data_IF_872796819216
#
_entry.id   IF_872796819216
#
_cell.length_a   1.000
_cell.length_b   1.000
_cell.length_c   1.000
_cell.angle_alpha   90.00
_cell.angle_beta   90.00
_cell.angle_gamma   90.00
#
_symmetry.space_group_name_H-M   'P 1'
#
loop_
_entity.id
_entity.type
_entity.pdbx_description
1 polymer ?
#
# COMPACT_ATOMS: atom_id res chain seq x y z
N UNK A 1 -12.27 -14.35 4.44
CA UNK A 1 -11.23 -14.44 5.49
C UNK A 1 -10.86 -13.10 6.20
N UNK A 2 -10.31 -12.86 7.85
CA UNK A 2 -9.70 -11.68 7.98
C UNK A 2 -8.64 -11.66 8.39
N UNK A 3 -7.84 -11.18 8.79
CA UNK A 3 -6.55 -10.90 9.14
C UNK A 3 -6.08 -9.50 10.00
N UNK A 4 -5.44 -9.54 10.58
CA UNK A 4 -4.17 -8.34 11.49
C UNK A 4 -3.13 -9.01 11.59
N UNK A 5 -2.48 -7.81 10.80
CA UNK A 5 -0.70 -8.06 11.15
C UNK A 5 -0.51 -6.72 12.19
N UNK A 6 0.89 -6.95 12.30
CA UNK A 6 1.90 -5.77 12.65
C UNK A 6 3.27 -6.23 12.34
N UNK A 7 3.83 -4.81 11.89
CA UNK A 7 5.02 -4.43 11.47
C UNK A 7 5.66 -3.05 12.17
N UNK A 8 7.12 -3.37 12.55
CA UNK A 8 7.92 -2.73 12.76
C UNK A 8 9.13 -1.77 12.07
N UNK A 9 9.28 -0.96 12.17
CA UNK A 9 10.24 -0.19 11.44
C UNK A 9 11.65 0.98 12.48
N UNK A 10 12.77 -0.14 13.18
CA UNK A 10 13.39 0.26 14.28
C UNK A 10 13.92 1.49 13.71
N UNK A 11 14.74 2.46 14.65
CA UNK A 11 15.66 3.40 14.33
C UNK A 11 16.87 3.12 14.01
N UNK A 12 17.16 3.11 12.69
CA UNK A 12 18.47 3.23 11.59
C UNK A 12 18.25 1.57 11.15
N UNK A 13 16.56 1.13 11.03
CA UNK A 13 16.33 -0.41 10.46
C UNK A 13 16.01 0.22 8.61
N UNK A 14 15.78 1.75 8.39
CA UNK A 14 16.09 2.19 7.37
C UNK A 14 17.11 2.34 6.37
N UNK A 15 18.21 2.89 6.84
CA UNK A 15 19.86 2.79 6.07
C UNK A 15 20.74 2.90 6.77
N UNK A 16 20.97 1.92 8.28
CA UNK A 16 21.89 2.34 9.29
C UNK A 16 21.82 3.17 9.67
N UNK A 17 21.80 4.41 9.22
CA UNK A 17 21.81 5.89 10.06
C UNK A 17 21.17 5.77 11.37
N UNK A 18 22.14 6.29 12.30
CA UNK A 18 21.57 6.42 13.82
C UNK A 18 21.31 8.43 14.05
N UNK A 19 21.07 8.61 14.92
CA UNK A 19 20.84 9.96 15.63
C UNK A 19 20.67 10.21 16.78
N UNK A 20 21.44 11.13 17.31
CA UNK A 20 21.85 11.31 19.15
C UNK A 20 20.59 11.57 19.60
N UNK A 21 20.48 10.77 20.98
CA UNK A 21 19.12 11.21 21.66
C UNK A 21 19.16 12.63 22.01
N UNK A 22 17.70 12.66 22.03
CA UNK A 22 17.03 13.91 22.82
C UNK A 22 16.96 15.25 22.04
N UNK A 23 17.58 15.31 20.62
CA UNK A 23 16.95 16.37 20.10
C UNK A 23 16.99 16.41 18.56
N UNK A 24 16.21 16.57 17.65
CA UNK A 24 16.05 16.81 16.53
C UNK A 24 15.12 15.62 15.80
N UNK A 25 14.86 16.15 14.33
CA UNK A 25 13.74 15.49 14.10
C UNK A 25 13.65 14.33 13.37
N UNK A 26 15.03 13.59 13.67
CA UNK A 26 15.02 12.42 12.80
C UNK A 26 14.37 10.85 13.46
N UNK A 27 13.61 10.26 12.75
CA UNK A 27 12.95 8.92 13.14
C UNK A 27 13.75 8.08 13.69
N UNK A 28 15.50 8.21 13.05
CA UNK A 28 16.86 7.43 13.78
C UNK A 28 17.18 7.96 15.12
N UNK A 29 16.64 8.71 15.57
CA UNK A 29 17.03 8.46 17.22
C UNK A 29 17.01 7.56 18.17
N UNK A 30 17.76 7.49 18.58
CA UNK A 30 18.19 6.14 19.44
C UNK A 30 17.12 6.16 20.53
N UNK A 31 16.45 7.16 20.90
CA UNK A 31 15.52 7.47 22.23
C UNK A 31 14.37 7.44 21.77
N UNK A 32 14.10 7.36 20.19
CA UNK A 32 12.65 6.72 19.86
C UNK A 32 12.43 5.72 19.80
N UNK A 33 11.01 5.38 19.44
CA UNK A 33 10.09 3.80 19.26
C UNK A 33 10.19 3.44 18.40
N UNK A 34 10.59 2.32 17.42
CA UNK A 34 10.13 1.96 16.07
C UNK A 34 8.78 2.48 15.16
N UNK A 35 8.77 2.79 14.62
CA UNK A 35 7.52 3.61 13.50
C UNK A 35 7.25 2.04 13.19
N UNK A 36 5.49 2.36 13.75
CA UNK A 36 4.66 0.79 13.80
C UNK A 36 3.73 1.01 12.51
N UNK A 37 3.53 -0.40 12.18
CA UNK A 37 2.26 -0.61 11.36
C UNK A 37 1.52 -1.63 11.69
N UNK A 38 -0.35 -0.96 11.51
CA UNK A 38 -1.21 -1.96 12.03
C UNK A 38 -1.35 -2.17 11.26
N UNK A 39 -2.02 -3.84 10.23
CA UNK A 39 -2.99 -3.57 9.04
C UNK A 39 -3.91 -4.62 9.61
N UNK A 40 -5.06 -4.16 9.10
CA UNK A 40 -6.42 -4.95 9.18
C UNK A 40 -6.91 -5.51 7.69
N UNK A 41 -7.67 -6.17 7.78
CA UNK A 41 -7.72 -6.86 6.46
C UNK A 41 -8.84 -7.87 6.73
N UNK A 42 -10.13 -7.65 5.70
CA UNK A 42 -10.96 -8.47 4.96
C UNK A 42 -11.28 -8.72 3.58
N UNK A 43 -11.57 -10.13 3.85
CA UNK A 43 -11.28 -10.81 1.52
C UNK A 43 -12.19 -11.55 1.62
N UNK A 44 -12.06 -11.91 0.36
CA UNK A 44 -12.70 -13.19 -0.12
C UNK A 44 -11.80 -13.74 -1.08
N UNK A 45 -11.91 -14.88 -1.63
CA UNK A 45 -11.23 -15.91 -2.60
C UNK A 45 -11.74 -16.48 -3.21
N UNK A 46 -11.90 -16.62 -4.49
CA UNK A 46 -12.50 -17.58 -4.99
C UNK A 46 -11.65 -17.95 -5.85
N UNK A 47 -11.68 -19.50 -5.84
CA UNK A 47 -10.84 -20.47 -7.56
C UNK A 47 -12.03 -21.14 -8.06
N UNK A 48 -12.20 -20.27 -9.66
CA UNK A 48 -13.67 -20.14 -10.46
C UNK A 48 -12.87 -21.27 -11.97
N UNK A 49 -14.01 -21.47 -12.27
CA UNK A 49 -13.32 -22.79 -14.11
C UNK A 49 -12.42 -23.96 -13.48
N UNK A 50 -13.32 -25.14 -12.79
CA UNK A 50 -11.94 -25.93 -12.36
C UNK A 50 -10.65 -25.19 -11.59
N UNK A 51 -10.93 -24.35 -10.57
CA UNK A 51 -9.76 -23.71 -10.03
C UNK A 51 -8.54 -22.76 -11.22
N UNK A 52 -9.04 -22.75 -12.10
CA UNK A 52 -8.03 -22.44 -13.17
C UNK A 52 -7.93 -20.64 -13.15
N UNK A 53 -8.73 -20.43 -13.01
CA UNK A 53 -9.39 -18.95 -12.09
C UNK A 53 -8.80 -18.28 -10.85
N UNK A 54 -8.40 -17.35 -10.43
CA UNK A 54 -8.68 -16.83 -8.96
C UNK A 54 -8.55 -15.59 -8.75
N UNK A 55 -10.13 -15.35 -8.53
CA UNK A 55 -10.03 -13.85 -8.04
C UNK A 55 -10.03 -13.48 -6.47
N UNK A 56 -9.46 -12.26 -6.37
CA UNK A 56 -9.87 -12.19 -5.24
C UNK A 56 -10.33 -10.59 -5.06
N UNK A 57 -10.95 -10.06 -3.82
CA UNK A 57 -11.39 -8.75 -3.22
C UNK A 57 -10.85 -8.91 -1.57
N UNK A 58 -10.07 -7.52 -1.51
CA UNK A 58 -9.98 -7.24 0.17
C UNK A 58 -10.26 -5.48 0.39
N UNK A 59 -10.92 -5.58 1.51
CA UNK A 59 -11.03 -4.19 1.99
C UNK A 59 -9.65 -4.41 3.18
N UNK A 60 -8.78 -3.60 3.09
CA UNK A 60 -7.69 -3.10 3.97
C UNK A 60 -7.51 -1.34 4.28
N UNK A 61 -7.23 -1.54 5.95
CA UNK A 61 -6.64 -0.82 6.46
C UNK A 61 -5.18 -0.77 6.96
N UNK A 62 -3.89 0.00 6.79
CA UNK A 62 -2.83 0.00 7.82
C UNK A 62 -2.80 1.53 8.27
N UNK A 63 -3.01 1.23 9.16
CA UNK A 63 -2.56 2.52 10.45
C UNK A 63 -0.58 3.01 11.11
N UNK A 64 -0.30 3.72 10.77
CA UNK A 64 1.04 3.70 10.82
C UNK A 64 0.95 4.75 12.07
N UNK A 65 1.62 4.59 12.86
CA UNK A 65 2.01 5.08 14.32
C UNK A 65 3.47 5.41 14.56
N UNK A 66 4.01 6.53 15.53
CA UNK A 66 4.95 6.98 16.36
C UNK A 66 5.75 7.65 15.01
N UNK A 67 5.56 8.09 13.99
CA UNK A 67 6.12 9.26 13.47
C UNK A 67 6.46 10.40 13.88
N UNK A 68 7.51 11.21 13.59
CA UNK A 68 8.12 12.23 14.22
C UNK A 68 7.44 13.69 13.85
N UNK A 69 6.56 14.24 14.65
CA UNK A 69 6.45 15.40 14.44
C UNK A 69 7.18 16.79 15.45
N UNK A 70 6.45 17.66 14.92
CA UNK A 70 7.06 19.20 15.75
C UNK A 70 6.31 19.39 16.51
N UNK A 71 6.40 19.41 18.32
CA UNK A 71 5.36 20.03 18.98
C UNK A 71 5.42 21.82 18.92
N UNK A 72 4.41 22.35 19.94
CA UNK A 72 4.29 23.68 19.36
C UNK A 72 5.83 24.60 20.35
N UNK A 73 6.13 23.90 21.37
CA UNK A 73 7.58 24.46 21.95
C UNK A 73 8.85 24.47 20.99
N UNK A 74 8.91 23.51 19.75
CA UNK A 74 9.76 23.46 18.79
C UNK A 74 10.59 22.17 19.24
N UNK A 75 10.43 21.63 20.32
CA UNK A 75 10.57 19.73 20.23
C UNK A 75 10.04 19.26 19.27
N UNK A 76 10.61 17.83 19.12
CA UNK A 76 10.12 16.97 18.36
C UNK A 76 9.54 15.57 19.03
N UNK A 77 8.42 15.04 19.03
CA UNK A 77 7.76 13.82 19.66
C UNK A 77 7.12 12.54 18.49
N UNK A 78 6.73 11.54 19.09
CA UNK A 78 6.03 10.72 17.95
C UNK A 78 4.67 10.49 18.11
N UNK A 79 3.95 11.68 17.94
CA UNK A 79 2.67 11.54 18.12
C UNK A 79 1.78 11.49 16.74
N UNK A 80 2.86 11.91 15.57
CA UNK A 80 2.28 11.31 14.21
C UNK A 80 1.63 10.17 13.84
N UNK A 81 0.73 10.34 12.87
CA UNK A 81 -0.06 9.08 12.69
C UNK A 81 -0.68 9.36 11.22
N UNK A 82 -0.54 8.10 10.47
CA UNK A 82 -0.60 7.80 9.06
C UNK A 82 -1.82 7.32 8.72
N UNK A 83 -2.54 7.06 7.67
CA UNK A 83 -3.27 5.66 7.73
C UNK A 83 -3.49 5.80 6.31
N UNK A 84 -2.98 4.70 5.50
CA UNK A 84 -3.94 4.00 4.02
C UNK A 84 -4.89 3.20 4.04
N UNK A 85 -6.26 3.13 3.73
CA UNK A 85 -7.19 2.59 3.29
C UNK A 85 -7.43 2.87 2.02
N UNK A 86 -8.33 0.73 1.86
CA UNK A 86 -8.98 1.14 0.49
C UNK A 86 -9.31 -0.19 0.23
N UNK A 87 -9.31 -0.72 -1.05
CA UNK A 87 -9.60 -1.81 -1.58
C UNK A 87 -9.05 -2.01 -2.71
N UNK A 88 -8.59 -4.00 -2.89
CA UNK A 88 -8.05 -4.32 -4.34
C UNK A 88 -9.02 -5.59 -4.60
N UNK A 89 -8.81 -5.20 -5.79
CA UNK A 89 -9.69 -6.73 -6.87
C UNK A 89 -8.33 -6.90 -7.43
N UNK A 90 -8.13 -8.58 -7.68
CA UNK A 90 -7.46 -9.29 -7.89
C UNK A 90 -8.26 -10.59 -9.15
N UNK A 91 -7.11 -10.41 -10.42
CA UNK A 91 -7.70 -11.84 -11.42
C UNK A 91 -6.41 -12.24 -11.59
N UNK A 92 -6.27 -13.93 -11.70
CA UNK A 92 -5.33 -14.66 -12.23
C UNK A 92 -5.24 -15.73 -12.33
N UNK A 93 -5.12 -15.90 -13.81
CA UNK A 93 -4.96 -16.97 -14.48
C UNK A 93 -5.66 -17.60 -15.78
N UNK A 94 -7.06 -18.35 -16.08
CA UNK A 94 -7.72 -18.46 -17.11
C UNK A 94 -8.59 -18.77 -17.37
N UNK A 95 -9.40 -18.20 -18.26
CA UNK A 95 -10.46 -17.96 -18.36
C UNK A 95 -11.39 -19.06 -19.31
N UNK A 96 -10.31 -19.17 -20.21
CA UNK A 96 -10.50 -20.96 -21.12
C UNK A 96 -9.06 -21.66 -21.21
N UNK A 97 -8.75 -22.77 -21.94
CA UNK A 97 -7.89 -23.64 -21.91
C UNK A 97 -6.95 -22.39 -22.93
N UNK A 98 -7.38 -21.67 -24.05
CA UNK A 98 -6.56 -20.60 -24.84
C UNK A 98 -6.41 -19.10 -24.34
N UNK A 99 -7.07 -18.93 -23.38
CA UNK A 99 -7.53 -17.44 -22.57
C UNK A 99 -6.50 -17.66 -21.59
N UNK A 100 -5.74 -16.46 -21.07
CA UNK A 100 -4.62 -16.02 -20.08
C UNK A 100 -4.75 -14.73 -19.36
N UNK A 101 -5.38 -14.23 -18.55
CA UNK A 101 -5.40 -12.87 -18.03
C UNK A 101 -4.79 -12.85 -16.21
N UNK A 102 -3.99 -11.70 -16.56
CA UNK A 102 -3.11 -11.27 -15.05
C UNK A 102 -3.95 -9.96 -14.38
N UNK A 103 -4.11 -8.98 -13.66
CA UNK A 103 -4.59 -8.05 -13.21
C UNK A 103 -5.17 -7.87 -12.20
N UNK A 104 -5.14 -6.56 -11.78
CA UNK A 104 -5.78 -6.04 -10.91
C UNK A 104 -6.18 -4.35 -11.07
N UNK A 105 -7.16 -3.89 -9.58
CA UNK A 105 -7.46 -2.40 -9.03
C UNK A 105 -7.52 -2.30 -7.85
N UNK A 106 -6.58 -1.20 -7.36
CA UNK A 106 -6.79 -0.53 -6.04
C UNK A 106 -7.19 0.91 -5.99
N UNK A 107 -8.47 0.81 -5.23
CA UNK A 107 -8.49 2.07 -5.02
C UNK A 107 -7.56 2.23 -2.95
N UNK A 108 -6.80 3.68 -3.16
CA UNK A 108 -5.74 3.46 -1.78
C UNK A 108 -6.14 4.70 -1.27
N UNK A 109 -6.69 5.60 0.16
CA UNK A 109 -6.34 6.89 0.45
C UNK A 109 -5.34 6.96 1.67
N UNK A 110 -4.20 7.56 0.96
CA UNK A 110 -3.29 7.81 2.45
C UNK A 110 -2.99 9.17 2.51
N UNK A 111 -3.19 8.92 4.03
CA UNK A 111 -4.01 10.17 4.72
C UNK A 111 -2.50 10.49 5.93
N UNK A 112 -2.14 11.83 6.00
CA UNK A 112 -1.89 12.16 7.44
C UNK A 112 -2.90 11.85 8.18
N UNK A 113 -3.17 11.71 9.47
CA UNK A 113 -4.74 11.57 10.40
C UNK A 113 -3.99 12.47 11.69
N UNK A 114 -2.93 12.06 11.98
CA UNK A 114 -2.12 13.52 13.15
C UNK A 114 -0.86 13.95 12.24
N UNK A 115 -0.33 15.14 12.61
CA UNK A 115 1.02 15.74 12.44
C UNK A 115 0.56 16.63 11.05
N UNK A 116 1.77 17.40 10.74
CA UNK A 116 1.75 18.33 9.83
C UNK A 116 1.70 17.86 8.86
N UNK A 117 0.47 18.81 7.54
CA UNK A 117 0.01 18.04 6.61
C UNK A 117 1.78 17.93 4.85
N UNK A 118 1.60 17.28 4.66
CA UNK A 118 2.87 16.93 3.63
C UNK A 118 2.83 17.17 1.90
N UNK A 119 1.47 17.20 1.88
CA UNK A 119 1.01 17.83 0.49
C UNK A 119 1.53 19.15 -0.15
N UNK A 120 1.86 19.66 -1.10
CA UNK A 120 2.25 20.81 -1.47
C UNK A 120 0.74 22.12 -1.22
N UNK A 121 -0.36 21.51 -1.68
CA UNK A 121 -1.87 21.98 -1.51
C UNK A 121 -2.04 22.28 -0.33
N UNK A 122 -1.45 21.70 0.78
CA UNK A 122 -1.69 21.54 1.72
C UNK A 122 -2.93 20.55 2.30
N UNK A 123 -3.23 19.53 1.57
CA UNK A 123 -4.16 18.28 1.79
C UNK A 123 -3.57 17.76 2.72
N UNK A 124 -4.55 16.63 3.31
CA UNK A 124 -3.65 15.73 4.15
C UNK A 124 -3.19 14.63 3.40
N UNK A 125 -3.37 14.49 2.01
CA UNK A 125 -2.81 13.10 1.23
C UNK A 125 -1.66 13.26 1.50
N UNK A 126 -1.27 11.65 1.00
CA UNK A 126 0.47 11.47 1.23
C UNK A 126 0.76 11.42 -0.38
N UNK A 127 1.83 12.36 -0.53
CA UNK A 127 2.66 12.71 -1.72
C UNK A 127 2.57 11.37 -2.46
N UNK A 128 3.15 11.29 -3.63
CA UNK A 128 3.55 10.34 -4.28
C UNK A 128 2.32 8.78 -4.41
N UNK A 129 1.69 8.74 -4.24
CA UNK A 129 0.59 7.66 -3.96
C UNK A 129 -0.55 7.95 -4.66
N UNK A 130 -0.64 7.05 -5.61
CA UNK A 130 -2.28 7.71 -6.54
C UNK A 130 -3.38 6.88 -5.69
N UNK A 131 -4.28 7.74 -5.48
CA UNK A 131 -5.79 6.65 -5.45
C UNK A 131 -6.52 6.23 -6.19
N UNK A 132 -6.06 6.02 -7.30
CA UNK A 132 -6.54 5.11 -8.36
C UNK A 132 -5.54 4.34 -9.26
N UNK A 133 -5.35 3.00 -9.10
CA UNK A 133 -4.48 2.39 -9.86
C UNK A 133 -4.97 1.34 -10.83
N UNK A 134 -4.77 0.49 -11.86
CA UNK A 134 -5.13 -0.26 -12.18
C UNK A 134 -4.11 -0.68 -13.83
N UNK A 135 -4.20 -2.69 -13.69
CA UNK A 135 -3.33 -2.99 -14.81
C UNK A 135 -4.44 -3.90 -14.68
N UNK A 136 -4.17 -4.56 -16.28
CA UNK A 136 -4.53 -5.85 -16.75
C UNK A 136 -3.60 -5.92 -18.25
N UNK A 137 -3.50 -7.12 -17.81
CA UNK A 137 -2.54 -8.73 -18.87
C UNK A 137 -3.48 -9.35 -19.50
N UNK A 138 -3.37 -9.39 -20.64
CA UNK A 138 -4.11 -10.63 -21.35
C UNK A 138 -3.74 -11.28 -22.82
N UNK A 139 -3.65 -12.91 -22.70
CA UNK A 139 -2.87 -13.46 -23.93
C UNK A 139 -4.21 -14.57 -24.57
N UNK A 140 -4.29 -14.52 -25.41
CA UNK A 140 -5.32 -15.76 -26.14
C UNK A 140 -4.46 -16.31 -27.57
N UNK A 141 -4.67 -17.44 -27.48
CA UNK A 141 -3.87 -18.59 -27.93
C UNK A 141 -5.35 -18.58 -29.20
N UNK A 142 -4.90 -18.06 -30.68
CA UNK A 142 -5.65 -17.52 -31.86
C UNK A 142 -5.74 -18.80 -32.58
N UNK A 143 -4.70 -19.67 -32.56
CA UNK A 143 -4.29 -20.48 -33.31
C UNK A 143 -3.19 -21.75 -32.53
N UNK A 144 -2.97 -22.77 -32.91
CA UNK A 144 -2.18 -23.96 -32.72
C UNK A 144 -0.73 -23.23 -32.80
N UNK A 145 -0.23 -22.02 -33.52
CA UNK A 145 0.79 -21.31 -33.74
C UNK A 145 1.02 -19.86 -33.48
N UNK A 146 -0.08 -19.14 -33.09
CA UNK A 146 -0.29 -17.62 -32.83
C UNK A 146 -1.04 -17.46 -31.69
N UNK A 147 -0.52 -16.84 -30.84
CA UNK A 147 -0.57 -15.84 -29.87
C UNK A 147 -0.69 -14.84 -29.52
N UNK A 148 -1.79 -13.71 -29.53
CA UNK A 148 -2.03 -12.26 -29.24
C UNK A 148 -2.13 -12.10 -27.76
N UNK A 149 -1.22 -11.07 -27.49
CA UNK A 149 -1.23 -10.94 -25.93
C UNK A 149 -1.76 -8.88 -26.41
N UNK A 150 -2.46 -8.48 -25.25
CA UNK A 150 -2.34 -7.12 -24.93
C UNK A 150 -2.28 -6.69 -23.07
N UNK A 151 -2.32 -5.56 -23.64
CA UNK A 151 -2.39 -4.99 -22.04
C UNK A 151 -2.46 -3.28 -21.71
N UNK A 152 -3.47 -2.56 -20.50
CA UNK A 152 -3.19 -1.72 -20.04
C UNK A 152 -2.98 -1.79 -18.66
N UNK A 153 -2.52 0.19 -18.90
CA UNK A 153 -2.29 0.41 -17.53
C UNK A 153 -2.89 1.67 -17.18
N UNK A 154 -3.68 2.40 -15.93
CA UNK A 154 -3.83 3.40 -15.44
C UNK A 154 -3.38 3.76 -14.12
N UNK A 155 -2.80 4.87 -13.94
CA UNK A 155 -1.99 5.62 -12.90
C UNK A 155 -3.01 7.00 -12.56
N UNK A 156 -3.45 7.01 -11.67
CA UNK A 156 -4.47 8.36 -11.68
C UNK A 156 -3.38 9.45 -10.59
N UNK A 157 -4.38 10.36 -10.66
CA UNK A 157 -3.09 11.44 -9.87
C UNK A 157 -3.06 11.40 -8.69
N UNK A 158 -1.64 12.18 -8.12
CA UNK A 158 -1.09 12.07 -6.80
C UNK A 158 -1.20 13.56 -6.39
#
# INVERSE_FOLDING_TARGET
YINYAVSQQPPGGNNFALAQSGSGNSANRTDFKPQKANTSEIGTKWQVLDKRLLLTAALFRTDIENEVEQNDDGTYSQYGKKRVEGYEISVAGNITPAWQMIGGYTQQKATIKNGKDVAQDGSSSLPYTPEHAFTLWSQYQATDDISVGAGARYIGSM
#
